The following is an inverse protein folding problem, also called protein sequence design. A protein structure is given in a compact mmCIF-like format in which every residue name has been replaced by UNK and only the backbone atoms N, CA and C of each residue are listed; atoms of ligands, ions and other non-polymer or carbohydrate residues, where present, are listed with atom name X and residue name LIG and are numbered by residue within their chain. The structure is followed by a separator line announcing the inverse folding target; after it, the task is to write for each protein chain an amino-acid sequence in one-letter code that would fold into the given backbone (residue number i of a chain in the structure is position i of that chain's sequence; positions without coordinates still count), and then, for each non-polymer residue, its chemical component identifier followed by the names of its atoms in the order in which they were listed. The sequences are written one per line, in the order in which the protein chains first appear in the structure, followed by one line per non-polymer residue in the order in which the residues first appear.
data_IF_491924905736
#
_entry.id   IF_491924905736
#
_cell.length_a   1.000
_cell.length_b   1.000
_cell.length_c   1.000
_cell.angle_alpha   90.00
_cell.angle_beta   90.00
_cell.angle_gamma   90.00
#
_symmetry.space_group_name_H-M   'P 1'
#
loop_
_entity.id
_entity.type
_entity.pdbx_description
1 polymer ?
#
# COMPACT_ATOMS: atom_id res chain seq x y z
N UNK A 1 0.73 28.99 3.30
CA UNK A 1 1.03 28.05 2.28
C UNK A 1 2.81 28.63 1.70
N UNK A 2 3.61 27.68 1.46
CA UNK A 2 4.74 27.95 1.77
C UNK A 2 4.91 28.62 -0.02
N UNK A 3 5.19 29.29 -0.58
CA UNK A 3 5.43 29.32 -1.85
C UNK A 3 5.69 28.28 -2.65
N UNK A 4 7.30 27.90 -2.35
CA UNK A 4 7.73 26.62 -2.79
C UNK A 4 6.54 25.59 -3.07
N UNK A 5 5.85 25.28 -3.08
CA UNK A 5 4.39 24.22 -3.18
C UNK A 5 4.41 24.31 -4.51
N UNK A 6 3.43 25.61 -4.91
CA UNK A 6 3.59 25.96 -5.85
C UNK A 6 4.14 25.62 -7.57
N UNK A 7 6.03 25.26 -6.97
CA UNK A 7 6.80 25.22 -7.91
C UNK A 7 7.00 23.38 -7.91
N UNK A 8 5.97 22.77 -7.04
CA UNK A 8 5.96 21.34 -7.41
C UNK A 8 4.71 20.83 -8.09
N UNK A 9 3.76 22.23 -8.62
CA UNK A 9 2.59 21.50 -8.70
C UNK A 9 2.36 20.77 -10.11
N UNK A 10 3.83 21.17 -11.42
CA UNK A 10 3.58 20.55 -12.70
C UNK A 10 4.15 18.85 -11.69
N UNK A 11 4.98 18.64 -11.28
CA UNK A 11 4.94 17.38 -10.68
C UNK A 11 4.13 16.56 -10.30
N UNK A 12 3.33 17.15 -9.52
CA UNK A 12 2.16 16.56 -8.78
C UNK A 12 1.20 15.97 -10.20
N UNK A 13 0.62 17.12 -11.37
CA UNK A 13 0.15 16.64 -12.10
C UNK A 13 0.45 15.45 -13.05
N UNK A 14 1.68 15.99 -13.73
CA UNK A 14 2.52 14.50 -14.10
C UNK A 14 2.11 13.44 -13.35
N UNK A 15 2.84 13.16 -11.89
CA UNK A 15 2.37 12.29 -10.88
C UNK A 15 0.95 11.25 -10.96
N UNK A 16 -0.25 12.46 -11.17
CA UNK A 16 -1.57 12.33 -11.36
C UNK A 16 -1.82 11.29 -12.73
N UNK A 17 -1.50 11.90 -13.36
CA UNK A 17 -1.57 11.49 -15.30
C UNK A 17 -0.99 9.86 -15.06
N UNK A 18 0.13 9.73 -14.21
CA UNK A 18 1.05 8.56 -14.25
C UNK A 18 0.06 7.47 -13.51
N UNK A 19 -0.49 8.21 -12.47
CA UNK A 19 -0.92 6.91 -11.50
C UNK A 19 -2.41 6.62 -12.03
N UNK A 20 -2.90 7.49 -12.52
CA UNK A 20 -4.61 7.36 -13.19
C UNK A 20 -4.46 6.61 -13.97
N UNK A 21 -3.16 6.46 -15.16
CA UNK A 21 -3.10 5.52 -16.31
C UNK A 21 -2.94 4.20 -15.40
N UNK A 22 -2.00 3.72 -15.17
CA UNK A 22 -1.82 3.06 -14.21
C UNK A 22 -3.46 2.42 -13.52
N UNK A 23 -3.98 2.84 -12.91
CA UNK A 23 -5.19 2.35 -12.37
C UNK A 23 -5.80 2.00 -13.09
N UNK A 24 -6.19 2.57 -14.41
CA UNK A 24 -7.24 2.16 -15.71
C UNK A 24 -6.56 1.02 -16.13
N UNK A 25 -5.55 1.12 -16.22
CA UNK A 25 -4.83 -0.59 -16.82
C UNK A 25 -5.40 -1.44 -15.58
N UNK A 26 -5.07 -1.06 -14.84
CA UNK A 26 -5.73 -2.35 -13.81
C UNK A 26 -7.17 -2.51 -13.43
N UNK A 27 -7.81 -1.44 -13.61
CA UNK A 27 -9.20 -1.98 -13.83
C UNK A 27 -10.05 -2.15 -14.85
N UNK A 28 -9.39 -1.94 -16.73
CA UNK A 28 -9.55 -2.58 -17.33
C UNK A 28 -8.86 -4.24 -17.84
N UNK A 29 -8.63 -4.98 -16.85
CA UNK A 29 -7.37 -6.33 -16.78
C UNK A 29 -6.62 -6.05 -17.53
N UNK A 30 -5.86 -5.48 -17.56
CA UNK A 30 -4.67 -4.94 -18.62
C UNK A 30 -3.29 -5.40 -18.26
N UNK A 31 -3.51 -5.33 -16.92
CA UNK A 31 -2.12 -5.33 -15.84
C UNK A 31 -2.82 -6.92 -15.25
N UNK A 32 -1.94 -8.19 -14.97
CA UNK A 32 -2.67 -9.50 -14.02
C UNK A 32 -2.59 -8.67 -12.86
N UNK A 33 -3.79 -9.18 -12.14
CA UNK A 33 -3.44 -9.39 -10.51
C UNK A 33 -3.53 -10.29 -10.29
N UNK A 34 -2.76 -10.96 -9.05
CA UNK A 34 -2.50 -12.42 -8.85
C UNK A 34 -3.84 -12.34 -7.49
N UNK A 35 -4.62 -13.24 -7.89
CA UNK A 35 -6.10 -13.89 -6.75
C UNK A 35 -4.70 -14.89 -5.60
N UNK A 36 -5.28 -14.20 -4.24
CA UNK A 36 -4.50 -15.64 -3.00
C UNK A 36 -5.52 -16.22 -3.19
N UNK A 37 -5.22 -17.92 -2.75
CA UNK A 37 -6.39 -18.54 -2.36
C UNK A 37 -6.75 -18.51 -1.27
N UNK A 38 -6.19 -18.11 -0.30
CA UNK A 38 -6.51 -17.85 1.22
C UNK A 38 -7.25 -16.31 1.02
N UNK A 39 -7.98 -16.17 2.09
CA UNK A 39 -9.02 -14.61 2.04
C UNK A 39 -7.78 -13.48 3.09
N UNK A 40 -7.47 -12.35 2.37
CA UNK A 40 -6.54 -11.14 2.61
C UNK A 40 -7.07 -10.29 2.72
N UNK A 41 -6.74 -9.64 3.69
CA UNK A 41 -7.42 -7.93 4.08
C UNK A 41 -5.84 -7.24 3.59
N UNK A 42 -6.60 -5.96 2.77
CA UNK A 42 -5.27 -4.64 2.55
C UNK A 42 -5.24 -3.81 3.11
N UNK A 43 -4.73 -3.25 4.02
CA UNK A 43 -4.46 -1.98 5.04
C UNK A 43 -3.72 -0.92 4.46
N UNK A 44 -4.05 -0.16 4.03
CA UNK A 44 -3.49 1.21 2.80
C UNK A 44 -4.23 2.63 3.49
N UNK A 45 -3.40 3.58 2.48
CA UNK A 45 -4.13 4.74 2.86
C UNK A 45 -3.70 5.53 1.43
N UNK A 46 -4.39 7.09 1.29
CA UNK A 46 -4.19 7.78 -0.23
C UNK A 46 -2.65 8.86 0.14
N UNK A 47 -2.59 8.89 1.37
CA UNK A 47 -1.43 9.78 1.90
C UNK A 47 -0.06 9.21 2.18
N UNK A 48 0.78 10.00 1.75
CA UNK A 48 2.30 9.73 2.28
C UNK A 48 2.33 10.13 4.19
N UNK A 49 3.01 9.84 4.74
CA UNK A 49 3.24 9.98 6.51
C UNK A 49 2.86 8.96 7.25
N UNK A 50 2.10 9.45 8.48
CA UNK A 50 2.31 8.86 9.52
C UNK A 50 0.42 8.36 9.63
N UNK A 51 -0.57 7.49 8.87
CA UNK A 51 -1.16 7.45 8.68
C UNK A 51 -1.88 6.70 9.86
N UNK A 52 -1.67 5.93 10.81
CA UNK A 52 -1.98 4.84 11.40
C UNK A 52 -2.23 3.48 11.23
N UNK A 53 -1.83 3.38 10.03
CA UNK A 53 -1.77 1.81 9.47
C UNK A 53 -1.10 0.76 10.18
N UNK A 54 -0.23 1.08 10.74
CA UNK A 54 0.70 0.07 11.97
C UNK A 54 -0.15 -0.15 13.21
N UNK A 55 -0.71 1.24 13.91
CA UNK A 55 -2.15 0.86 14.66
C UNK A 55 -3.09 -0.43 14.51
N UNK A 56 -3.48 -0.06 13.62
CA UNK A 56 -4.82 -0.74 12.69
C UNK A 56 -4.56 -2.24 12.09
N UNK A 57 -3.04 -2.19 11.77
CA UNK A 57 -2.80 -4.07 11.72
C UNK A 57 -2.59 -4.35 12.79
N UNK A 58 -1.92 -4.24 13.44
CA UNK A 58 -1.72 -4.65 15.14
C UNK A 58 -3.35 -4.98 16.01
N UNK A 59 -4.12 -3.68 15.81
CA UNK A 59 -5.44 -3.63 16.05
C UNK A 59 -6.69 -5.23 15.30
N UNK A 60 -6.08 -5.29 13.99
CA UNK A 60 -7.14 -6.19 13.34
C UNK A 60 -6.39 -7.60 13.54
N UNK A 61 -5.03 -7.57 13.83
CA UNK A 61 -4.43 -9.27 14.08
C UNK A 61 -4.90 -9.15 15.36
N UNK A 62 -5.10 -8.52 16.55
CA UNK A 62 -5.44 -8.78 17.91
C UNK A 62 -6.85 -9.34 17.39
N UNK A 63 -7.72 -8.77 16.90
CA UNK A 63 -9.11 -9.03 16.72
C UNK A 63 -9.47 -10.80 16.08
N UNK A 64 -8.68 -10.81 14.81
CA UNK A 64 -8.67 -12.04 14.28
C UNK A 64 -7.99 -13.18 14.92
N UNK A 65 -6.87 -13.06 15.81
CA UNK A 65 -6.17 -14.48 15.91
C UNK A 65 -6.43 -15.28 16.98
N UNK A 66 -7.62 -15.10 16.99
CA UNK A 66 -8.05 -15.92 18.44
C UNK A 66 -9.13 -17.05 17.28
N UNK A 67 -9.10 -16.40 15.86
CA UNK A 67 -10.07 -17.23 15.07
C UNK A 67 -9.56 -18.04 14.03
N UNK A 68 -8.65 -16.72 13.62
CA UNK A 68 -7.56 -17.56 12.29
C UNK A 68 -6.29 -17.71 12.72
N UNK A 69 -5.55 -18.15 11.78
CA UNK A 69 -3.73 -18.13 12.08
C UNK A 69 -3.47 -17.12 10.81
N UNK A 70 -3.38 -15.65 11.57
CA UNK A 70 -3.17 -14.44 10.90
C UNK A 70 -1.74 -14.20 10.46
N UNK A 71 -1.62 -14.07 9.47
CA UNK A 71 -0.01 -13.42 8.82
C UNK A 71 0.12 -11.89 8.35
N UNK A 72 1.16 -11.29 8.30
CA UNK A 72 1.17 -10.19 8.13
C UNK A 72 2.42 -10.19 6.95
N UNK A 73 1.70 -9.77 5.72
CA UNK A 73 2.30 -9.61 4.85
C UNK A 73 3.19 -7.81 4.95
N UNK A 74 4.38 -7.85 4.98
CA UNK A 74 5.07 -6.28 5.01
C UNK A 74 5.90 -5.86 3.78
N UNK A 75 6.20 -4.94 3.28
CA UNK A 75 6.82 -4.24 2.18
C UNK A 75 8.27 -4.58 2.45
N UNK A 76 8.74 -4.54 4.17
CA UNK A 76 10.42 -4.53 4.46
C UNK A 76 10.96 -3.01 3.62
N UNK A 77 10.14 -1.69 3.57
CA UNK A 77 10.44 -0.98 3.52
C UNK A 77 12.03 0.03 4.48
N UNK A 78 13.08 -0.17 3.45
CA UNK A 78 14.28 0.24 4.12
C UNK A 78 14.84 -0.79 4.23
N UNK A 79 14.67 -2.33 4.30
CA UNK A 79 15.70 -3.35 4.56
C UNK A 79 17.12 -3.69 3.33
N UNK A 80 17.74 -3.66 4.28
CA UNK A 80 19.24 -4.13 3.70
C UNK A 80 19.29 -5.31 2.55
N UNK A 81 18.67 -6.46 2.64
CA UNK A 81 18.39 -7.44 2.64
C UNK A 81 17.17 -7.78 1.19
N UNK A 82 17.53 -8.58 0.35
CA UNK A 82 16.59 -8.45 -1.05
C UNK A 82 15.86 -9.73 -0.84
N UNK A 83 14.58 -9.76 -1.55
CA UNK A 83 13.89 -11.23 -1.45
C UNK A 83 12.83 -11.48 -0.91
N UNK A 84 11.86 -12.42 -0.94
CA UNK A 84 11.03 -13.18 0.38
C UNK A 84 11.84 -13.48 1.88
N UNK A 85 11.14 -12.82 3.07
CA UNK A 85 11.63 -13.31 4.12
C UNK A 85 10.82 -13.80 5.03
N UNK A 86 10.63 -14.99 5.68
CA UNK A 86 9.88 -15.20 6.60
C UNK A 86 10.72 -15.00 7.94
N UNK A 87 9.74 -14.09 8.68
CA UNK A 87 10.60 -13.79 10.15
C UNK A 87 9.56 -13.96 10.95
#
# INVERSE_FOLDING_TARGET
MNLFRYFLFPFSFLYYIITLIRNLFFDWEIITSQKLQEPSICIGNLSVGGSGKTPMTIYLTNLLKNDFQVQILSRGYGRKTSGYKEV
#
